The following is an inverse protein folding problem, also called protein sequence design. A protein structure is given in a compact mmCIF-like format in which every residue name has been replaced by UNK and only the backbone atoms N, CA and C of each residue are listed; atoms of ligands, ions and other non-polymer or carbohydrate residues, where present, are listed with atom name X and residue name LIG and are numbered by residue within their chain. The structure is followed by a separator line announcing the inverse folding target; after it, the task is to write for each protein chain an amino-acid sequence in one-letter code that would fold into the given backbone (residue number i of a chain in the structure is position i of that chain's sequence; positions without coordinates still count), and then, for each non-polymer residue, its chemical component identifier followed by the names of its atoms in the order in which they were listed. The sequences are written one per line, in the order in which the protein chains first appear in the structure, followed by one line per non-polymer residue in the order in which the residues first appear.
data_IF_436071882398
#
_entry.id   IF_436071882398
#
_cell.length_a   1.000
_cell.length_b   1.000
_cell.length_c   1.000
_cell.angle_alpha   90.00
_cell.angle_beta   90.00
_cell.angle_gamma   90.00
#
_symmetry.space_group_name_H-M   'P 1'
#
loop_
_entity.id
_entity.type
_entity.pdbx_description
1 polymer ?
#
# COMPACT_ATOMS: atom_id res chain seq x y z
N UNK A 1 4.19 11.03 -11.98
CA UNK A 1 3.18 12.57 -12.58
C UNK A 1 3.61 12.54 -14.43
N UNK A 2 4.77 12.57 -14.88
CA UNK A 2 5.36 13.17 -16.14
C UNK A 2 4.55 11.92 -17.27
N UNK A 3 4.62 10.26 -16.32
CA UNK A 3 4.34 9.55 -17.30
C UNK A 3 2.72 9.04 -17.30
N UNK A 4 1.93 10.24 -16.44
CA UNK A 4 0.48 9.60 -15.59
C UNK A 4 -0.53 10.50 -16.23
N UNK A 5 -1.72 9.48 -16.31
CA UNK A 5 -2.88 10.62 -16.28
C UNK A 5 -3.63 10.89 -15.21
N UNK A 6 -2.56 11.27 -14.33
CA UNK A 6 -3.38 11.72 -13.03
C UNK A 6 -2.62 13.05 -12.44
N UNK A 7 -3.54 14.19 -11.95
CA UNK A 7 -3.47 15.16 -11.50
C UNK A 7 -4.29 15.50 -10.07
N UNK A 8 -3.42 15.49 -9.07
CA UNK A 8 -3.91 15.70 -7.99
C UNK A 8 -4.16 17.26 -7.63
N UNK A 9 -5.40 17.32 -6.84
CA UNK A 9 -5.73 19.32 -6.36
C UNK A 9 -6.34 18.78 -4.97
N UNK A 10 -5.72 19.55 -4.38
CA UNK A 10 -6.25 20.34 -3.17
C UNK A 10 -7.74 21.36 -2.99
N UNK A 11 -8.89 21.20 -2.81
CA UNK A 11 -9.78 22.09 -2.52
C UNK A 11 -9.61 22.92 -1.31
N UNK A 12 -8.88 24.22 -1.54
CA UNK A 12 -8.57 25.15 -0.45
C UNK A 12 -9.99 25.38 0.69
N UNK A 13 -11.25 25.45 0.40
CA UNK A 13 -11.99 25.09 1.40
C UNK A 13 -12.64 24.44 2.56
N UNK A 14 -12.46 22.80 1.46
CA UNK A 14 -12.48 22.09 2.17
C UNK A 14 -11.41 21.00 2.82
N UNK A 15 -10.19 21.42 2.40
CA UNK A 15 -9.01 20.84 2.51
C UNK A 15 -9.40 19.33 1.54
N UNK A 16 -10.08 19.04 0.95
CA UNK A 16 -10.19 18.03 0.22
C UNK A 16 -9.51 17.27 -0.99
N UNK A 17 -8.40 16.65 -1.18
CA UNK A 17 -7.80 16.20 -2.11
C UNK A 17 -8.71 15.27 -3.13
N UNK A 18 -8.68 16.10 -4.48
CA UNK A 18 -9.46 15.59 -5.59
C UNK A 18 -8.33 14.54 -6.61
N UNK A 19 -8.27 13.23 -6.70
CA UNK A 19 -7.12 13.02 -7.80
C UNK A 19 -8.49 12.78 -9.08
N UNK A 20 -7.70 13.46 -9.65
CA UNK A 20 -8.17 13.66 -11.47
C UNK A 20 -7.63 12.36 -12.24
N UNK A 21 -8.19 11.86 -13.00
CA UNK A 21 -7.70 10.82 -14.25
C UNK A 21 -8.14 11.08 -15.07
N UNK A 22 -7.90 11.71 -16.28
CA UNK A 22 -7.74 11.61 -17.76
C UNK A 22 -6.31 11.31 -18.32
N UNK A 23 -6.61 10.69 -19.91
CA UNK A 23 -5.40 9.93 -20.45
C UNK A 23 -5.18 11.34 -21.33
N UNK A 24 -6.26 12.38 -21.47
CA UNK A 24 -5.93 13.81 -22.13
C UNK A 24 -5.09 14.57 -21.08
N UNK A 25 -4.53 14.48 -20.36
CA UNK A 25 -3.46 15.35 -19.49
C UNK A 25 -2.33 14.48 -19.14
N UNK A 26 -2.11 13.19 -19.66
CA UNK A 26 -0.84 13.04 -20.21
C UNK A 26 -0.01 13.76 -20.75
N UNK A 27 1.29 13.86 -20.27
CA UNK A 27 2.63 15.00 -21.05
C UNK A 27 2.57 14.44 -21.91
N UNK A 28 2.80 15.24 -23.38
CA UNK A 28 2.89 14.77 -24.82
C UNK A 28 5.00 14.60 -24.90
N UNK A 29 5.62 15.29 -23.58
CA UNK A 29 6.50 15.02 -23.52
C UNK A 29 6.85 14.71 -22.59
N UNK A 30 7.82 13.61 -22.07
CA UNK A 30 8.23 13.67 -20.31
C UNK A 30 10.27 13.91 -20.64
N UNK A 31 10.98 14.81 -19.83
CA UNK A 31 12.30 14.80 -19.65
C UNK A 31 12.52 14.43 -18.48
N UNK A 32 13.37 13.47 -17.90
CA UNK A 32 13.44 12.78 -16.95
C UNK A 32 14.86 12.92 -16.42
N UNK A 33 15.34 13.80 -16.37
CA UNK A 33 16.79 14.36 -16.15
C UNK A 33 17.45 14.61 -14.46
N UNK A 34 18.30 13.38 -14.46
CA UNK A 34 19.00 13.24 -13.27
C UNK A 34 20.06 13.98 -12.54
N UNK A 35 20.20 15.42 -13.59
CA UNK A 35 20.82 16.49 -13.35
C UNK A 35 20.18 17.52 -12.18
N UNK A 36 18.84 16.83 -12.57
CA UNK A 36 17.58 17.93 -11.45
C UNK A 36 17.41 17.18 -10.28
N UNK A 37 17.77 16.06 -9.78
CA UNK A 37 17.44 15.10 -8.81
C UNK A 37 18.64 15.66 -7.73
N UNK A 38 20.16 16.15 -8.26
CA UNK A 38 20.92 15.96 -7.24
C UNK A 38 21.06 16.60 -6.12
N UNK A 39 20.27 17.74 -6.09
CA UNK A 39 20.25 18.77 -4.96
C UNK A 39 19.45 18.03 -3.81
N UNK A 40 18.42 17.25 -4.01
CA UNK A 40 17.97 16.48 -3.41
C UNK A 40 17.75 16.23 -1.77
N UNK A 41 17.59 16.46 -0.64
CA UNK A 41 18.23 15.86 0.74
C UNK A 41 17.81 14.79 0.42
N UNK A 42 18.58 13.93 1.66
CA UNK A 42 18.22 11.83 1.84
C UNK A 42 16.93 11.86 1.73
N UNK A 43 16.80 12.75 3.17
CA UNK A 43 15.14 12.12 3.44
C UNK A 43 14.04 12.14 2.33
N UNK A 44 13.89 13.26 1.60
CA UNK A 44 12.91 13.40 0.64
C UNK A 44 13.41 11.81 -0.70
N UNK A 45 14.69 11.69 -1.01
CA UNK A 45 14.44 10.66 -1.77
C UNK A 45 14.51 9.81 -1.52
N UNK A 46 14.68 9.11 -0.36
CA UNK A 46 14.10 7.99 0.66
C UNK A 46 12.56 8.13 0.67
N UNK A 47 11.93 9.19 1.05
CA UNK A 47 10.68 9.22 1.01
C UNK A 47 9.84 8.82 -0.80
N UNK A 48 10.41 9.84 -1.36
CA UNK A 48 10.01 9.55 -3.29
C UNK A 48 10.20 8.22 -3.40
N UNK A 49 11.51 7.38 -3.28
CA UNK A 49 12.10 6.25 -3.53
C UNK A 49 10.62 5.03 -3.13
N UNK A 50 10.08 5.15 -2.06
CA UNK A 50 9.20 4.58 -1.15
C UNK A 50 7.91 4.81 -2.23
N UNK A 51 7.96 5.72 -2.46
CA UNK A 51 6.35 6.67 -2.89
C UNK A 51 6.55 5.44 -4.64
N UNK A 52 7.73 5.26 -5.07
CA UNK A 52 8.03 4.91 -6.28
C UNK A 52 7.77 3.23 -6.22
N UNK A 53 8.21 2.58 -5.32
CA UNK A 53 8.30 1.21 -4.72
C UNK A 53 6.88 1.11 -4.60
N UNK A 54 6.00 1.78 -4.25
CA UNK A 54 4.28 1.78 -3.41
C UNK A 54 3.80 1.55 -4.89
N UNK A 55 3.87 2.20 -5.80
CA UNK A 55 3.72 2.40 -7.13
C UNK A 55 3.51 1.24 -7.84
N UNK A 56 5.16 1.11 -8.55
CA UNK A 56 5.53 -0.47 -9.22
C UNK A 56 4.97 -1.36 -8.28
N UNK A 57 4.70 -1.81 -6.67
CA UNK A 57 3.93 -2.92 -6.46
C UNK A 57 2.99 -3.32 -7.02
N UNK A 58 1.79 -1.96 -6.22
CA UNK A 58 0.70 -1.97 -6.33
C UNK A 58 0.09 -2.24 -7.57
N UNK A 59 0.50 -1.76 -8.53
CA UNK A 59 0.59 -1.82 -10.35
C UNK A 59 1.02 -3.13 -10.42
N UNK A 60 1.33 -3.79 -9.96
CA UNK A 60 2.13 -4.68 -10.35
C UNK A 60 0.74 -6.16 -9.77
N UNK A 61 0.44 -5.84 -8.65
CA UNK A 61 -0.92 -6.45 -7.79
C UNK A 61 -2.47 -5.82 -8.51
N UNK A 62 -2.39 -5.12 -9.38
CA UNK A 62 -4.13 -4.57 -9.33
C UNK A 62 -4.57 -5.62 -10.31
N UNK A 63 -5.85 -5.60 -10.24
CA UNK A 63 -6.20 -6.34 -10.87
C UNK A 63 -6.99 -5.61 -12.62
N UNK A 64 -6.31 -4.83 -12.83
CA UNK A 64 -5.68 -4.00 -14.30
C UNK A 64 -4.41 -4.25 -15.01
N UNK A 65 -4.01 -5.15 -13.81
CA UNK A 65 -2.25 -5.68 -14.43
C UNK A 65 -2.40 -6.13 -15.54
N UNK A 66 -1.49 -6.18 -16.67
CA UNK A 66 -1.23 -6.70 -17.74
C UNK A 66 0.47 -7.15 -17.93
N UNK A 67 0.67 -7.64 -18.93
CA UNK A 67 2.09 -8.14 -19.47
C UNK A 67 3.16 -7.11 -19.99
N UNK A 68 2.26 -6.18 -20.21
CA UNK A 68 3.23 -4.66 -20.49
C UNK A 68 3.42 -3.97 -19.26
N UNK A 69 2.30 -3.84 -18.34
CA UNK A 69 2.41 -3.44 -17.20
C UNK A 69 3.61 -4.09 -16.36
N UNK A 70 3.72 -5.35 -16.25
CA UNK A 70 4.39 -6.26 -15.20
C UNK A 70 5.60 -6.76 -15.55
N UNK A 71 6.16 -6.19 -16.65
CA UNK A 71 7.50 -6.14 -16.74
C UNK A 71 8.08 -4.97 -16.35
N UNK A 72 7.12 -3.48 -16.60
CA UNK A 72 8.04 -2.22 -15.78
C UNK A 72 8.21 -2.43 -14.60
N UNK A 73 6.75 -2.53 -14.12
CA UNK A 73 6.87 -2.90 -12.70
C UNK A 73 7.90 -4.08 -12.03
N UNK A 74 8.12 -5.15 -12.90
CA UNK A 74 9.43 -6.15 -11.96
C UNK A 74 10.70 -5.10 -11.87
N UNK A 75 10.65 -4.61 -13.36
CA UNK A 75 12.13 -3.90 -13.41
C UNK A 75 12.18 -2.31 -12.76
N UNK A 76 11.32 -1.84 -12.31
CA UNK A 76 11.41 -0.57 -11.43
C UNK A 76 11.33 -1.22 -10.04
N UNK A 77 11.05 -2.23 -9.54
CA UNK A 77 11.14 -2.72 -7.98
C UNK A 77 12.35 -3.32 -8.18
N UNK A 78 13.15 -3.90 -9.02
CA UNK A 78 14.48 -4.09 -8.98
C UNK A 78 15.55 -2.85 -8.76
N UNK A 79 15.14 -2.45 -9.95
CA UNK A 79 16.22 -0.80 -9.80
C UNK A 79 15.91 -0.29 -8.35
N UNK A 80 14.58 -0.24 -7.86
CA UNK A 80 14.80 0.70 -6.96
C UNK A 80 15.46 0.08 -5.13
N UNK A 81 15.25 -1.54 -5.07
CA UNK A 81 16.26 -2.24 -4.03
C UNK A 81 17.45 -2.12 -4.19
N UNK A 82 18.18 -2.41 -5.44
CA UNK A 82 19.63 -1.66 -5.90
C UNK A 82 20.17 -0.60 -5.15
N UNK A 83 19.41 0.32 -5.21
CA UNK A 83 20.02 1.82 -5.81
C UNK A 83 19.29 2.73 -4.66
N UNK A 84 17.75 2.62 -3.64
CA UNK A 84 17.34 3.23 -2.90
C UNK A 84 18.35 3.87 -1.67
N UNK A 85 19.05 3.03 -0.58
CA UNK A 85 19.88 2.99 -0.09
C UNK A 85 20.59 4.08 -0.51
N UNK A 86 21.36 4.08 -1.52
CA UNK A 86 22.84 4.72 -1.66
C UNK A 86 22.33 5.99 -2.06
N UNK A 87 21.16 5.97 -2.82
CA UNK A 87 20.78 6.91 -3.25
C UNK A 87 20.15 8.16 -2.33
N UNK A 88 19.91 7.46 -1.05
CA UNK A 88 19.03 8.46 0.22
C UNK A 88 19.99 9.08 0.66
N UNK A 89 21.52 7.77 0.94
CA UNK A 89 22.75 8.09 2.18
C UNK A 89 22.91 9.50 1.32
N UNK A 90 23.08 9.51 -0.29
CA UNK A 90 24.25 10.57 -0.87
C UNK A 90 23.76 11.70 -0.44
N UNK A 91 25.25 12.60 -0.23
CA UNK A 91 25.21 13.84 0.42
C UNK A 91 24.26 15.50 -1.14
N UNK A 92 23.95 15.80 -1.00
CA UNK A 92 23.50 16.74 -2.14
C UNK A 92 24.67 16.96 -2.45
N UNK A 93 24.43 17.43 -4.27
CA UNK A 93 25.87 17.52 -5.17
C UNK A 93 26.99 16.47 -5.07
N UNK A 94 26.35 15.48 -4.87
CA UNK A 94 27.96 14.85 -4.46
C UNK A 94 28.37 14.41 -6.17
N UNK A 95 29.58 14.07 -6.15
CA UNK A 95 30.45 14.18 -7.31
C UNK A 95 30.99 13.01 -7.23
N UNK A 96 30.54 11.91 -6.57
CA UNK A 96 30.48 10.39 -6.54
C UNK A 96 29.77 10.03 -7.08
N UNK A 97 30.46 8.93 -8.70
CA UNK A 97 30.36 8.55 -9.36
C UNK A 97 28.79 6.73 -9.37
N UNK A 98 28.98 6.91 -8.54
CA UNK A 98 28.19 5.80 -7.85
C UNK A 98 26.97 6.44 -6.88
N UNK A 99 27.04 7.09 -6.77
CA UNK A 99 26.00 7.94 -5.60
C UNK A 99 25.74 8.97 -6.97
N UNK A 100 26.03 9.36 -8.19
CA UNK A 100 25.31 9.95 -9.54
C UNK A 100 24.61 9.01 -10.26
N UNK A 101 25.27 7.43 -10.02
CA UNK A 101 24.41 6.39 -10.59
C UNK A 101 23.40 5.90 -10.16
N UNK A 102 23.24 5.78 -8.85
CA UNK A 102 22.42 5.35 -7.86
C UNK A 102 20.76 6.39 -8.21
N UNK A 103 21.24 7.88 -8.31
CA UNK A 103 20.40 9.02 -8.04
C UNK A 103 19.49 8.76 -9.49
N UNK A 104 19.97 8.66 -10.75
CA UNK A 104 19.52 8.34 -11.88
C UNK A 104 18.91 6.99 -11.92
N UNK A 105 19.38 5.77 -11.74
CA UNK A 105 18.61 4.83 -11.56
C UNK A 105 17.44 4.42 -10.62
N UNK A 106 17.36 5.62 -9.40
CA UNK A 106 16.02 5.64 -8.97
C UNK A 106 15.15 6.72 -9.44
N UNK A 107 15.63 8.16 -10.56
CA UNK A 107 15.01 8.87 -11.27
C UNK A 107 14.51 8.11 -12.26
N UNK A 108 15.05 6.93 -13.24
CA UNK A 108 14.66 6.43 -14.19
C UNK A 108 13.47 5.62 -13.53
N UNK A 109 13.80 4.38 -12.04
CA UNK A 109 12.77 3.65 -11.83
C UNK A 109 11.42 4.54 -11.51
N UNK A 110 11.19 5.53 -10.65
CA UNK A 110 10.31 6.40 -10.68
C UNK A 110 9.61 6.55 -11.99
N UNK A 111 9.98 7.12 -12.92
CA UNK A 111 9.14 7.21 -14.19
C UNK A 111 8.56 5.75 -14.94
N UNK A 112 9.62 4.70 -14.45
CA UNK A 112 8.90 3.37 -15.12
C UNK A 112 7.64 3.07 -14.26
N UNK A 113 8.03 3.03 -13.13
CA UNK A 113 6.72 2.88 -11.85
C UNK A 113 5.79 3.85 -12.66
N UNK A 114 6.00 4.92 -12.82
CA UNK A 114 5.22 5.74 -13.57
C UNK A 114 4.25 5.70 -14.95
N UNK A 115 4.99 4.71 -15.67
CA UNK A 115 4.56 4.16 -17.21
C UNK A 115 3.92 2.76 -16.64
N UNK A 116 3.85 2.27 -15.27
CA UNK A 116 2.49 0.74 -15.05
C UNK A 116 1.63 1.29 -14.56
N UNK A 117 2.08 1.94 -13.06
CA UNK A 117 0.37 2.76 -12.42
C UNK A 117 -0.45 3.48 -13.70
N UNK A 118 0.64 4.08 -14.22
CA UNK A 118 -0.51 4.98 -15.77
C UNK A 118 -1.56 4.35 -16.29
N UNK A 119 -1.03 3.18 -16.04
CA UNK A 119 -2.12 2.09 -16.77
C UNK A 119 -3.01 1.05 -16.37
N UNK A 120 -2.51 0.48 -15.09
CA UNK A 120 -2.65 -0.79 -14.48
C UNK A 120 -3.23 0.05 -12.52
N UNK A 121 -3.53 1.39 -12.47
CA UNK A 121 -3.19 1.93 -11.39
C UNK A 121 -2.99 1.33 -9.82
N UNK A 122 -3.75 1.83 -8.83
CA UNK A 122 -2.61 1.63 -7.55
C UNK A 122 -3.51 0.59 -6.90
N UNK A 123 -4.14 0.79 -5.27
CA UNK A 123 -4.53 0.20 -4.67
C UNK A 123 -4.95 0.39 -3.14
N UNK A 124 -4.72 0.07 -2.44
CA UNK A 124 -5.48 0.63 -0.94
C UNK A 124 -4.37 0.73 -0.53
N UNK A 125 -3.16 0.72 -0.91
CA UNK A 125 -1.78 1.64 0.19
C UNK A 125 -1.95 3.52 -0.15
N UNK A 126 -2.46 3.74 -1.23
CA UNK A 126 -2.61 5.03 -1.67
C UNK A 126 -3.60 5.61 -1.46
N UNK A 127 -4.75 4.76 -1.33
CA UNK A 127 -6.27 5.32 -0.77
C UNK A 127 -5.86 5.64 0.75
N UNK A 128 -5.28 4.84 1.46
CA UNK A 128 -4.98 4.91 2.73
C UNK A 128 -4.10 6.28 3.02
N UNK A 129 -3.08 6.32 2.21
CA UNK A 129 -1.93 7.17 2.56
C UNK A 129 -2.80 8.94 1.74
N UNK A 130 -3.25 9.02 0.70
CA UNK A 130 -3.76 10.30 0.64
C UNK A 130 -4.64 10.90 1.89
N UNK A 131 -5.65 9.80 2.66
CA UNK A 131 -6.49 10.38 3.60
C UNK A 131 -5.56 10.79 4.94
N UNK A 132 -4.42 9.66 4.84
CA UNK A 132 -3.90 10.36 6.38
C UNK A 132 -2.82 10.71 6.10
N UNK A 133 -2.31 11.02 5.11
CA UNK A 133 -1.56 12.20 4.87
C UNK A 133 -1.74 13.52 4.71
N UNK A 134 -3.20 14.11 4.13
CA UNK A 134 -4.03 14.96 4.33
C UNK A 134 -4.17 15.52 6.21
N UNK A 135 -4.94 14.34 6.25
CA UNK A 135 -5.22 15.09 7.98
C UNK A 135 -4.02 14.88 8.83
N UNK A 136 -2.90 14.22 8.76
CA UNK A 136 -2.18 14.64 9.67
C UNK A 136 -1.15 14.95 8.96
N UNK A 137 -0.77 15.56 8.32
CA UNK A 137 0.21 16.84 7.49
C UNK A 137 1.53 15.68 6.93
N UNK A 138 1.17 14.59 6.62
CA UNK A 138 2.59 13.46 6.73
C UNK A 138 2.57 13.82 5.26
N UNK A 139 4.42 13.47 4.92
CA UNK A 139 4.34 12.97 3.87
C UNK A 139 4.06 12.26 2.99
N UNK A 140 3.64 11.99 1.86
CA UNK A 140 3.43 11.31 1.08
C UNK A 140 4.05 9.95 0.67
N UNK A 141 5.19 9.63 0.53
CA UNK A 141 6.12 8.96 0.29
C UNK A 141 6.31 7.98 1.63
N UNK A 142 6.91 8.47 2.44
CA UNK A 142 6.53 7.70 3.98
C UNK A 142 5.83 7.31 4.63
N UNK A 143 4.37 7.56 4.18
CA UNK A 143 2.79 7.38 4.53
C UNK A 143 2.49 6.11 3.56
N UNK A 144 2.99 6.23 2.32
CA UNK A 144 3.00 5.00 1.79
C UNK A 144 4.09 3.51 2.34
N UNK A 145 5.36 4.38 3.15
CA UNK A 145 6.25 2.87 3.38
C UNK A 145 5.93 2.55 4.22
N UNK A 146 5.09 2.89 5.32
CA UNK A 146 4.53 2.47 6.71
C UNK A 146 3.10 1.39 6.03
N UNK A 147 2.18 2.16 5.48
CA UNK A 147 1.57 1.14 5.32
C UNK A 147 1.72 -0.13 4.40
N UNK A 148 2.88 -0.08 3.09
CA UNK A 148 2.99 -0.77 2.55
C UNK A 148 3.23 -2.24 2.67
N UNK A 149 4.14 -2.53 3.89
CA UNK A 149 4.16 -4.05 3.82
C UNK A 149 3.04 -4.82 4.88
N UNK A 150 1.93 -3.68 5.74
CA UNK A 150 0.45 -4.19 5.87
C UNK A 150 -0.15 -4.61 5.04
N UNK A 151 0.07 -4.06 3.77
CA UNK A 151 -1.26 -3.98 2.82
C UNK A 151 -0.27 -5.39 1.97
N UNK A 152 0.81 -5.68 1.86
CA UNK A 152 0.96 -6.88 1.29
C UNK A 152 0.56 -8.02 1.89
N UNK A 153 0.95 -8.17 3.21
CA UNK A 153 0.57 -8.91 3.68
C UNK A 153 -0.89 -9.64 4.14
N UNK A 154 -1.57 -8.18 3.88
CA UNK A 154 -3.22 -8.32 3.67
C UNK A 154 -3.97 -8.91 2.27
N UNK A 155 -3.26 -8.09 1.30
CA UNK A 155 -3.21 -8.99 -0.31
C UNK A 155 -2.91 -10.13 -0.79
N UNK A 156 -1.70 -10.58 0.02
CA UNK A 156 -1.17 -12.25 0.17
C UNK A 156 -1.97 -13.04 0.73
N UNK A 157 -2.79 -12.53 0.81
CA UNK A 157 -3.86 -13.81 1.97
C UNK A 157 -5.22 -14.10 0.56
N UNK A 158 -5.90 -14.92 1.08
CA UNK A 158 -7.11 -15.29 0.60
C UNK A 158 -8.11 -14.69 1.09
N UNK A 159 -8.90 -13.58 -0.11
CA UNK A 159 -9.66 -12.75 1.14
C UNK A 159 -11.02 -13.80 0.53
N UNK A 160 -11.85 -12.66 1.71
CA UNK A 160 -13.91 -12.99 1.80
C UNK A 160 -14.33 -12.63 0.45
N UNK A 161 -13.87 -11.53 0.00
CA UNK A 161 -14.54 -10.72 -1.25
C UNK A 161 -13.97 -10.37 -2.18
N UNK A 162 -13.58 -10.68 -3.26
CA UNK A 162 -12.80 -10.25 -4.31
C UNK A 162 -13.15 -8.75 -4.90
N UNK A 163 -11.90 -8.32 -5.60
CA UNK A 163 -12.67 -6.72 -6.40
C UNK A 163 -12.94 -7.45 -7.72
N UNK A 164 -14.27 -6.93 -8.36
CA UNK A 164 -14.94 -7.70 -9.36
C UNK A 164 -14.31 -6.58 -10.99
N UNK A 165 -13.60 -7.88 -11.69
CA UNK A 165 -13.10 -7.44 -12.72
C UNK A 165 -12.88 -8.51 -14.03
N UNK A 166 -13.23 -8.48 -14.84
CA UNK A 166 -13.51 -9.16 -15.87
C UNK A 166 -12.09 -10.50 -16.38
N UNK A 167 -11.54 -9.31 -16.39
CA UNK A 167 -9.76 -10.21 -16.72
C UNK A 167 -9.67 -10.28 -15.60
N UNK A 168 -9.75 -10.10 -14.00
CA UNK A 168 -9.06 -10.69 -13.15
C UNK A 168 -10.04 -11.88 -12.50
N UNK A 169 -9.76 -13.10 -13.19
CA UNK A 169 -10.72 -14.44 -13.29
C UNK A 169 -10.15 -15.14 -11.93
N UNK A 170 -9.15 -15.12 -11.01
CA UNK A 170 -9.15 -15.72 -9.99
C UNK A 170 -8.43 -15.04 -8.87
N UNK A 171 -8.59 -14.80 -7.94
CA UNK A 171 -7.49 -14.40 -7.20
C UNK A 171 -6.16 -14.71 -7.01
N UNK A 172 -5.41 -13.76 -7.49
CA UNK A 172 -3.55 -14.70 -7.32
C UNK A 172 -2.29 -13.47 -6.56
N UNK A 173 -2.68 -12.24 -5.83
CA UNK A 173 -2.22 -11.58 -5.30
C UNK A 173 -1.16 -12.69 -4.77
N UNK A 174 -1.17 -13.48 -3.93
CA UNK A 174 -0.04 -14.29 -3.30
C UNK A 174 0.89 -14.51 -4.18
N UNK A 175 0.69 -15.48 -5.15
CA UNK A 175 1.54 -15.89 -6.84
C UNK A 175 2.20 -14.59 -7.30
N UNK A 176 1.68 -13.41 -7.35
CA UNK A 176 2.18 -12.07 -7.58
C UNK A 176 3.32 -11.75 -7.09
N UNK A 177 2.45 -11.84 -5.36
CA UNK A 177 4.11 -11.43 -4.70
C UNK A 177 5.06 -12.19 -4.19
N UNK A 178 4.95 -13.41 -4.67
CA UNK A 178 6.03 -14.51 -4.74
C UNK A 178 6.92 -14.35 -6.04
N UNK A 179 6.13 -14.12 -7.49
CA UNK A 179 6.79 -14.03 -8.90
C UNK A 179 7.41 -12.24 -8.05
N UNK A 180 7.33 -11.07 -7.67
CA UNK A 180 8.25 -10.41 -6.72
C UNK A 180 9.27 -10.81 -6.31
N UNK A 181 9.39 -11.67 -5.27
CA UNK A 181 10.11 -12.11 -3.99
C UNK A 181 11.32 -12.94 -5.14
N UNK A 182 10.78 -13.90 -5.46
CA UNK A 182 11.89 -14.33 -7.08
C UNK A 182 12.67 -13.94 -7.68
N UNK A 183 12.16 -12.60 -8.19
CA UNK A 183 12.37 -11.93 -8.94
C UNK A 183 13.59 -10.91 -7.95
N UNK A 184 13.31 -10.22 -7.06
CA UNK A 184 14.59 -10.20 -5.71
C UNK A 184 15.40 -11.20 -5.26
N UNK A 185 15.71 -11.92 -6.17
CA UNK A 185 16.33 -13.27 -5.06
C UNK A 185 15.92 -13.43 -3.75
N UNK A 186 14.79 -13.44 -2.87
CA UNK A 186 14.33 -13.58 -1.47
C UNK A 186 13.53 -14.85 -1.71
N UNK A 187 13.71 -16.06 -0.67
CA UNK A 187 12.76 -16.87 -0.40
C UNK A 187 11.57 -17.08 -0.69
N UNK A 188 11.31 -17.64 -1.58
CA UNK A 188 9.87 -17.92 -1.99
C UNK A 188 9.43 -19.02 -2.97
N UNK A 189 9.34 -20.35 -1.73
CA UNK A 189 9.36 -21.74 -2.53
C UNK A 189 8.13 -21.84 -1.95
N UNK A 190 6.92 -21.01 -1.57
CA UNK A 190 5.34 -20.85 -1.42
C UNK A 190 4.96 -19.26 -1.75
N UNK A 191 3.25 -19.23 -2.47
CA UNK A 191 3.02 -17.75 -2.25
C UNK A 191 3.28 -17.62 -0.99
N UNK A 192 2.75 -17.69 0.30
CA UNK A 192 2.99 -17.39 1.37
C UNK A 192 4.31 -17.11 2.20
N UNK A 193 5.80 -17.16 1.73
CA UNK A 193 6.74 -17.35 1.65
C UNK A 193 7.26 -16.08 0.82
N UNK A 194 6.91 -16.04 -0.11
CA UNK A 194 6.89 -14.81 -1.31
C UNK A 194 6.64 -13.64 -0.47
N UNK A 195 5.25 -13.95 -0.20
CA UNK A 195 4.49 -12.81 0.61
C UNK A 195 5.34 -12.22 1.57
N UNK A 196 5.94 -12.94 2.75
CA UNK A 196 6.05 -12.81 3.81
C UNK A 196 7.74 -12.60 3.26
N UNK A 197 8.54 -12.88 2.94
CA UNK A 197 10.28 -12.53 2.47
C UNK A 197 9.91 -11.25 1.54
N UNK A 198 9.01 -10.83 0.85
CA UNK A 198 8.49 -9.63 0.05
C UNK A 198 8.14 -8.57 1.53
N UNK A 199 7.68 -8.61 1.85
CA UNK A 199 6.98 -7.86 3.44
C UNK A 199 8.13 -7.28 4.11
N UNK A 200 9.01 -8.45 4.52
CA UNK A 200 9.41 -8.31 5.49
C UNK A 200 11.69 -7.46 4.84
N UNK A 201 11.60 -7.61 3.68
CA UNK A 201 12.33 -7.08 2.80
C UNK A 201 12.18 -5.58 2.81
N UNK A 202 11.00 -5.18 2.22
CA UNK A 202 10.29 -3.68 2.64
C UNK A 202 10.70 -3.26 4.23
N UNK A 203 10.44 -4.10 5.47
CA UNK A 203 10.32 -3.49 6.03
C UNK A 203 12.39 -3.02 6.24
N UNK A 204 12.77 -3.98 5.94
CA UNK A 204 14.57 -3.93 6.26
C UNK A 204 14.74 -2.90 5.42
N UNK A 205 14.31 -2.14 4.05
CA UNK A 205 14.61 -1.74 3.25
C UNK A 205 14.31 -0.31 3.69
N UNK A 206 12.83 0.15 4.45
CA UNK A 206 12.65 0.96 4.99
C UNK A 206 13.37 1.47 6.30
N UNK A 207 14.20 0.69 7.03
CA UNK A 207 14.54 1.04 8.24
C UNK A 207 16.13 1.32 7.48
N UNK A 208 16.36 0.72 6.64
CA UNK A 208 17.73 1.12 6.02
C UNK A 208 17.50 2.65 5.45
N UNK A 209 17.05 2.99 5.03
CA UNK A 209 16.79 4.81 4.91
C UNK A 209 16.19 5.52 5.80
N UNK A 210 16.02 4.79 6.81
CA UNK A 210 15.56 5.92 7.85
C UNK A 210 14.09 6.18 8.33
N UNK A 211 13.43 5.95 7.39
CA UNK A 211 11.63 6.03 7.35
C UNK A 211 11.13 5.58 8.96
N UNK A 212 10.36 5.98 9.55
CA UNK A 212 9.81 5.28 10.85
C UNK A 212 8.80 4.68 10.54
N UNK A 213 8.76 3.96 11.49
CA UNK A 213 7.99 2.34 11.08
C UNK A 213 6.79 2.32 11.54
N UNK A 214 5.90 3.65 12.29
CA UNK A 214 4.85 4.13 12.37
C UNK A 214 4.00 5.28 12.23
N UNK A 215 3.25 5.62 12.52
CA UNK A 215 2.33 6.65 12.58
C UNK A 215 2.30 7.27 14.09
N UNK A 216 2.41 6.29 14.96
CA UNK A 216 3.31 6.88 16.46
C UNK A 216 4.72 7.51 16.68
N UNK A 217 5.61 6.61 15.93
CA UNK A 217 7.14 6.88 15.89
C UNK A 217 7.04 8.23 14.74
N UNK A 218 5.94 8.67 13.89
CA UNK A 218 6.72 9.93 13.30
C UNK A 218 5.65 10.94 14.13
N UNK A 219 4.93 10.86 15.32
CA UNK A 219 4.54 12.01 16.17
C UNK A 219 2.56 12.18 16.20
N UNK A 220 2.34 11.19 15.72
CA UNK A 220 0.77 11.42 15.00
C UNK A 220 0.08 10.93 16.48
N UNK A 221 -0.79 11.74 16.73
CA UNK A 221 -1.62 12.05 18.32
C UNK A 221 -2.35 10.41 18.02
N UNK A 222 -2.26 9.58 19.52
CA UNK A 222 -2.84 8.31 19.22
C UNK A 222 -4.56 8.69 19.19
N UNK A 223 -4.77 9.99 20.36
CA UNK A 223 -6.28 10.06 20.23
C UNK A 223 -7.19 10.37 19.17
N UNK A 224 -6.55 11.59 18.85
CA UNK A 224 -7.16 11.63 17.12
C UNK A 224 -7.06 10.94 16.68
N UNK A 225 -6.29 10.21 16.38
CA UNK A 225 -6.16 8.83 15.28
C UNK A 225 -6.76 7.85 15.30
N UNK A 226 -7.09 7.34 16.69
CA UNK A 226 -8.25 6.42 16.90
C UNK A 226 -9.58 7.04 16.97
N UNK A 227 -9.97 8.18 17.53
CA UNK A 227 -11.26 9.08 17.42
C UNK A 227 -11.45 8.63 15.64
N UNK A 228 -10.58 9.40 14.89
CA UNK A 228 -10.71 9.43 13.42
C UNK A 228 -10.81 8.61 12.50
N UNK A 229 -10.62 7.36 13.29
CA UNK A 229 -10.13 6.15 12.56
C UNK A 229 -11.38 5.51 11.36
N UNK A 230 -12.66 5.66 11.67
CA UNK A 230 -14.02 5.10 10.68
C UNK A 230 -13.90 6.59 9.93
N UNK A 231 -13.58 7.20 10.10
CA UNK A 231 -14.05 8.69 9.09
C UNK A 231 -13.23 8.90 8.07
N UNK A 232 -11.33 8.04 8.34
CA UNK A 232 -10.58 8.21 7.54
C UNK A 232 -10.73 6.85 6.76
N UNK A 233 -11.48 5.63 6.79
CA UNK A 233 -11.30 4.17 6.31
C UNK A 233 -12.72 4.79 5.14
N UNK A 234 -13.54 5.52 5.95
CA UNK A 234 -14.72 5.91 4.77
C UNK A 234 -14.10 6.64 3.86
N UNK A 235 -13.03 7.51 3.69
CA UNK A 235 -12.71 8.51 2.80
C UNK A 235 -11.67 7.86 2.17
N UNK A 236 -11.20 7.01 2.78
CA UNK A 236 -9.90 6.02 1.69
C UNK A 236 -10.92 5.00 0.77
N UNK A 237 -12.08 4.63 1.37
CA UNK A 237 -12.87 4.06 0.81
C UNK A 237 -13.29 4.43 -0.75
N UNK A 238 -13.40 5.75 -0.15
CA UNK A 238 -14.20 6.73 -1.45
C UNK A 238 -13.09 7.09 -2.53
N UNK A 239 -11.59 6.57 -2.16
CA UNK A 239 -10.62 7.15 -3.30
C UNK A 239 -10.53 6.25 -4.42
N UNK A 240 -10.22 6.75 -5.15
CA UNK A 240 -10.48 6.66 -6.68
C UNK A 240 -9.10 5.49 -6.71
N UNK A 241 -8.06 5.20 -6.23
CA UNK A 241 -7.12 4.06 -5.88
C UNK A 241 -7.84 2.83 -5.52
N UNK A 242 -8.71 2.74 -4.74
CA UNK A 242 -9.17 1.66 -4.02
C UNK A 242 -9.98 0.65 -4.99
N UNK A 243 -10.93 0.84 -6.04
CA UNK A 243 -11.21 0.07 -6.72
C UNK A 243 -9.88 -0.89 -7.79
N UNK A 244 -9.09 -0.22 -7.69
CA UNK A 244 -8.10 -0.66 -8.58
C UNK A 244 -7.43 -2.45 -7.25
N UNK A 245 -7.24 -2.71 -6.32
CA UNK A 245 -6.62 -3.37 -5.57
C UNK A 245 -7.29 -4.62 -5.39
N UNK A 246 -6.93 -5.65 -5.75
CA UNK A 246 -6.92 -7.18 -5.80
C UNK A 246 -7.98 -7.81 -4.88
N UNK A 247 -7.98 -7.10 -3.43
CA UNK A 247 -8.82 -7.71 -2.60
C UNK A 247 -9.82 -6.65 -2.47
N UNK A 248 -11.20 -6.40 -2.50
CA UNK A 248 -12.25 -5.74 -2.34
C UNK A 248 -11.78 -4.67 -1.07
N UNK A 249 -12.00 -3.49 -1.36
CA UNK A 249 -11.55 -2.12 0.40
C UNK A 249 -12.74 -2.64 0.92
N UNK A 250 -13.07 -3.76 2.45
CA UNK A 250 -13.73 -3.32 2.87
C UNK A 250 -13.20 -2.04 4.61
N UNK A 251 -14.69 -1.66 4.55
CA UNK A 251 -14.17 -0.29 6.02
C UNK A 251 -13.21 -0.95 7.00
N UNK A 252 -14.28 -2.20 7.25
CA UNK A 252 -13.60 -2.70 8.62
C UNK A 252 -11.79 -3.48 8.67
N UNK A 253 -11.84 -3.57 7.56
CA UNK A 253 -10.23 -4.63 6.95
C UNK A 253 -9.44 -3.09 6.72
N UNK A 254 -9.68 -1.79 6.36
CA UNK A 254 -9.28 -0.69 6.17
C UNK A 254 -8.70 0.18 7.18
N UNK A 255 -9.69 -0.15 8.22
CA UNK A 255 -9.42 0.88 9.89
C UNK A 255 -8.67 -0.76 10.44
N UNK A 256 -8.54 -1.73 10.63
CA UNK A 256 -7.65 -2.85 11.09
C UNK A 256 -6.59 -2.26 10.29
N UNK A 257 -6.09 -2.17 9.14
CA UNK A 257 -4.60 -2.08 8.19
C UNK A 257 -4.49 -0.78 9.07
N UNK A 258 -5.04 0.53 8.96
CA UNK A 258 -4.79 1.86 9.61
C UNK A 258 -4.32 1.77 10.89
N UNK A 259 -5.21 1.12 11.89
CA UNK A 259 -4.68 0.56 13.35
C UNK A 259 -3.20 -0.28 13.59
N UNK A 260 -2.79 -1.06 12.88
CA UNK A 260 -1.83 -1.77 12.59
C UNK A 260 -0.89 -1.22 12.61
N UNK A 261 -1.09 0.35 11.11
CA UNK A 261 -0.42 0.83 10.62
C UNK A 261 0.49 2.00 11.70
N UNK A 262 -0.96 2.67 12.72
CA UNK A 262 -0.20 3.55 13.53
C UNK A 262 0.82 3.06 14.55
N UNK A 263 0.50 1.73 15.32
CA UNK A 263 1.09 1.26 16.26
C UNK A 263 2.38 -0.15 16.21
N UNK A 264 2.01 0.08 14.46
CA UNK A 264 3.66 -0.75 14.24
C UNK A 264 3.41 -2.13 14.86
N UNK A 265 2.30 -2.87 14.30
CA UNK A 265 2.14 -3.97 14.89
C UNK A 265 1.48 -4.93 13.41
N UNK A 266 0.57 -6.05 13.55
CA UNK A 266 -0.02 -6.99 12.54
C UNK A 266 -1.52 -6.80 12.84
N UNK A 267 -2.06 -6.74 11.03
CA UNK A 267 -3.44 -6.57 11.05
C UNK A 267 -4.36 -8.25 12.16
N UNK A 268 -3.68 -9.14 12.18
CA UNK A 268 -4.16 -10.49 12.92
C UNK A 268 -3.73 -9.99 14.42
N UNK A 269 -3.04 -8.99 14.99
CA UNK A 269 -3.22 -8.90 16.41
C UNK A 269 -3.57 -7.60 16.98
N UNK A 270 -3.94 -6.95 16.05
CA UNK A 270 -5.53 -6.06 16.12
C UNK A 270 -6.72 -6.52 16.04
N UNK A 271 -7.01 -7.65 14.89
CA UNK A 271 -8.30 -8.49 15.19
C UNK A 271 -8.13 -9.16 16.26
N UNK A 272 -7.12 -9.90 17.22
CA UNK A 272 -7.37 -10.49 18.32
C UNK A 272 -7.53 -9.56 19.38
N UNK A 273 -7.09 -8.21 19.23
CA UNK A 273 -7.43 -7.27 20.22
C UNK A 273 -8.85 -7.24 20.20
N UNK A 274 -9.40 -6.64 19.14
CA UNK A 274 -10.30 -6.14 19.34
C UNK A 274 -11.65 -7.07 19.53
N UNK A 275 -11.42 -8.59 19.04
CA UNK A 275 -11.82 -9.48 19.76
C UNK A 275 -12.34 -9.60 20.87
N UNK A 276 -11.09 -10.00 21.78
CA UNK A 276 -11.02 -9.69 23.25
C UNK A 276 -11.66 -8.96 23.78
N UNK A 277 -11.78 -7.86 23.21
CA UNK A 277 -12.21 -6.41 24.12
C UNK A 277 -13.85 -6.85 23.79
N UNK A 278 -14.27 -6.94 22.70
CA UNK A 278 -16.01 -7.40 22.54
C UNK A 278 -16.21 -8.87 23.90
N UNK A 279 -15.55 -9.77 23.62
CA UNK A 279 -15.40 -10.54 24.83
C UNK A 279 -15.48 -10.38 26.24
N UNK A 280 -14.55 -9.15 26.19
CA UNK A 280 -14.90 -8.39 27.76
C UNK A 280 -16.10 -7.81 28.04
N UNK A 281 -16.53 -6.86 26.94
CA UNK A 281 -17.85 -6.25 26.77
C UNK A 281 -18.91 -7.16 26.74
N UNK A 282 -19.04 -7.94 26.19
CA UNK A 282 -20.22 -8.93 26.68
C UNK A 282 -20.42 -9.43 27.83
N UNK A 283 -19.15 -10.04 28.75
CA UNK A 283 -18.95 -10.02 29.77
C UNK A 283 -19.57 -9.65 31.31
N UNK A 284 -19.24 -8.13 30.78
CA UNK A 284 -19.57 -6.75 31.16
C UNK A 284 -20.76 -6.42 31.68
N UNK A 285 -21.58 -6.57 30.04
CA UNK A 285 -23.04 -6.29 29.16
C UNK A 285 -24.32 -7.31 29.88
N UNK A 286 -23.74 -8.78 30.24
CA UNK A 286 -24.23 -9.18 30.77
C UNK A 286 -25.30 -10.07 29.40
N UNK A 287 -24.73 -10.08 28.24
CA UNK A 287 -25.60 -10.73 27.36
C UNK A 287 -25.08 -12.08 26.72
N UNK A 288 -25.35 -12.89 27.90
CA UNK A 288 -25.19 -14.13 27.88
C UNK A 288 -25.99 -14.70 26.87
N UNK A 289 -26.13 -14.61 25.03
CA UNK A 289 -27.12 -15.32 24.53
C UNK A 289 -26.89 -17.08 24.82
N UNK A 290 -28.25 -17.66 25.47
CA UNK A 290 -27.98 -18.89 25.47
C UNK A 290 -28.61 -19.39 24.08
N UNK A 291 -28.01 -20.10 23.47
CA UNK A 291 -28.40 -21.09 22.28
C UNK A 291 -29.43 -22.19 22.93
N UNK A 292 -31.04 -21.63 22.79
CA UNK A 292 -31.37 -23.13 23.51
C UNK A 292 -31.54 -23.72 22.11
N UNK A 293 -31.51 -25.11 22.09
CA UNK A 293 -31.62 -25.95 20.96
C UNK A 293 -32.85 -26.82 21.35
N UNK A 294 -34.07 -26.15 20.37
CA UNK A 294 -35.09 -26.66 20.30
C UNK A 294 -35.26 -27.88 18.82
N UNK A 295 -34.86 -29.08 19.10
CA UNK A 295 -35.40 -30.23 18.28
C UNK A 295 -36.89 -30.40 17.97
N UNK A 296 -37.52 -29.72 16.44
CA UNK A 296 -38.69 -30.59 16.32
C UNK A 296 -38.81 -31.77 15.41
N UNK A 297 -38.38 -33.15 15.16
CA UNK A 297 -38.73 -34.29 14.35
C UNK A 297 -40.10 -33.93 14.26
N UNK A 298 -40.29 -33.74 12.67
CA UNK A 298 -41.84 -34.42 12.24
C UNK A 298 -41.03 -34.93 10.40
N UNK A 299 -41.49 -36.70 10.87
CA UNK A 299 -41.16 -37.38 9.61
C UNK A 299 -42.92 -37.92 9.82
N UNK A 300 -42.83 -38.02 8.38
CA UNK A 300 -44.07 -38.83 7.77
C UNK A 300 -45.69 -38.31 7.74
N UNK A 301 -46.12 -37.94 6.44
CA UNK A 301 -46.54 -39.29 5.11
C UNK A 301 -46.98 -38.70 4.04
N UNK A 302 -46.50 -39.45 2.99
CA UNK A 302 -46.65 -39.83 1.44
C UNK A 302 -48.42 -38.58 1.00
N UNK A 303 -48.55 -38.46 0.00
CA UNK A 303 -49.02 -38.70 -0.86
C UNK A 303 -48.62 -38.26 -2.56
#
# INVERSE_FOLDING_TARGET
SEMTPFAVITDDETGMQYPLADYALTPSVAIIDPVLTKVLPGFLVADAGFDALTHATEAFVSVYANDYTDGLCLHAIKLIFENIERSAKAQPNSTDAEDIRAREKMHNAASISGMAFGNAFLGIVHAMAHVTGATYHLVHGRTNAVYLPHVIRYNGQVPTKLTSWPKYERYIAPERFQEIAKHLGLPASTPEEGVESYARAVEELRDRVGIERSFREQGVDETAFIAGLHDLAMAAYGDQCAPANPRMPMIADMETLMEAAYYGTSFDEVRAARRGAHAESDVVTGTVRTSSAKGARRAKTTA
#
